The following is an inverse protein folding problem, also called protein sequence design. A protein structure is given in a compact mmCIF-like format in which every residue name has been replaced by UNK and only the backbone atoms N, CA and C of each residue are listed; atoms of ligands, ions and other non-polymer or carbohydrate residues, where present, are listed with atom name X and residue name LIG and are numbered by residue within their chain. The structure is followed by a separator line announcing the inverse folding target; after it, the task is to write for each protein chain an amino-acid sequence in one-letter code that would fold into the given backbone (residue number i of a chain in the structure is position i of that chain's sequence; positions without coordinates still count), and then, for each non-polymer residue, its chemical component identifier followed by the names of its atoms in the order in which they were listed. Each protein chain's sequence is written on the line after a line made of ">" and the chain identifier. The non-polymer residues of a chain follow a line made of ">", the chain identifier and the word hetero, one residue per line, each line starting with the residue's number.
data_IF_467560718780
#
_entry.id   IF_467560718780
#
_cell.length_a   1.000
_cell.length_b   1.000
_cell.length_c   1.000
_cell.angle_alpha   90.00
_cell.angle_beta   90.00
_cell.angle_gamma   90.00
#
_symmetry.space_group_name_H-M   'P 1'
#
loop_
_entity.id
_entity.type
_entity.pdbx_description
1 polymer ?
#
# COMPACT_ATOMS: atom_id res chain seq x y z
N UNK A 1 62.53 19.39 5.83
CA UNK A 1 62.04 17.96 6.52
C UNK A 1 61.19 18.30 6.12
N UNK A 2 60.64 17.57 5.21
CA UNK A 2 58.84 17.17 4.82
C UNK A 2 58.40 16.37 5.89
N UNK A 3 56.65 16.75 5.96
CA UNK A 3 55.55 15.73 6.08
C UNK A 3 54.51 16.86 6.93
N UNK A 4 53.41 16.90 6.39
CA UNK A 4 52.95 16.10 5.38
C UNK A 4 51.76 15.43 6.72
N UNK A 5 50.16 15.09 6.96
CA UNK A 5 49.02 16.15 6.40
C UNK A 5 48.36 15.36 7.28
N UNK A 6 47.01 16.57 6.94
CA UNK A 6 46.09 16.56 8.07
C UNK A 6 45.21 15.29 7.53
N UNK A 7 44.76 13.79 8.13
CA UNK A 7 44.27 12.68 7.38
C UNK A 7 42.66 12.93 7.96
N UNK A 8 41.95 13.50 7.32
CA UNK A 8 40.70 13.41 7.50
C UNK A 8 39.57 12.72 6.83
N UNK A 9 39.04 11.64 7.04
CA UNK A 9 38.28 10.15 6.53
C UNK A 9 36.99 11.24 5.88
N UNK A 10 37.10 10.68 3.97
CA UNK A 10 36.05 11.37 3.14
C UNK A 10 35.09 10.49 3.68
N UNK A 11 33.89 11.35 4.33
CA UNK A 11 32.30 11.05 4.45
C UNK A 11 32.17 10.30 3.16
N UNK A 12 31.84 9.29 2.77
CA UNK A 12 31.42 9.05 1.15
C UNK A 12 30.28 9.17 0.98
N UNK A 13 29.78 9.99 0.42
CA UNK A 13 28.35 10.55 -0.40
C UNK A 13 27.58 8.62 -0.32
N UNK A 14 26.99 8.85 0.44
CA UNK A 14 25.65 7.43 0.40
C UNK A 14 24.77 7.71 -0.63
N UNK A 15 25.14 6.15 -1.80
CA UNK A 15 24.97 6.39 -3.13
C UNK A 15 22.89 5.50 -2.94
N UNK A 16 22.28 7.61 -2.31
CA UNK A 16 20.98 7.18 -2.68
C UNK A 16 20.89 8.37 -3.92
N UNK A 17 21.25 7.83 -4.92
CA UNK A 17 20.89 8.68 -6.20
C UNK A 17 20.81 7.51 -7.38
N UNK A 18 19.91 7.06 -7.71
CA UNK A 18 18.98 7.02 -9.17
C UNK A 18 18.11 5.98 -9.23
N UNK A 19 17.14 6.32 -9.55
CA UNK A 19 15.75 6.36 -9.78
C UNK A 19 15.49 7.49 -10.92
N UNK A 20 16.70 7.38 -11.75
CA UNK A 20 16.42 8.57 -13.13
C UNK A 20 15.14 7.59 -14.53
N UNK A 21 14.46 8.56 -14.26
CA UNK A 21 13.32 8.10 -15.69
C UNK A 21 14.60 7.95 -16.26
N UNK A 22 14.09 6.54 -17.56
CA UNK A 22 14.17 6.59 -18.91
C UNK A 22 13.24 6.40 -19.76
N UNK A 23 12.26 7.88 -19.76
CA UNK A 23 11.29 7.43 -21.14
C UNK A 23 12.03 6.79 -22.38
N UNK A 24 11.74 6.06 -23.04
CA UNK A 24 11.75 5.86 -24.33
C UNK A 24 10.06 5.45 -24.65
N UNK A 25 10.03 6.60 -25.75
CA UNK A 25 8.93 6.96 -26.47
C UNK A 25 9.07 6.09 -28.13
N UNK A 26 9.14 4.60 -28.19
CA UNK A 26 8.54 4.18 -29.92
C UNK A 26 7.22 4.17 -29.93
N UNK A 27 6.53 5.30 -30.85
CA UNK A 27 5.58 5.04 -31.64
C UNK A 27 5.84 4.49 -32.49
N UNK A 28 4.67 2.78 -32.56
CA UNK A 28 4.20 2.28 -33.58
C UNK A 28 2.67 2.91 -33.79
N UNK A 29 1.83 3.46 -34.99
CA UNK A 29 0.63 3.40 -35.14
C UNK A 29 0.23 2.24 -36.06
N UNK A 30 -0.51 1.35 -35.20
CA UNK A 30 -1.02 0.26 -35.92
C UNK A 30 -2.79 0.56 -35.73
N UNK A 31 -3.84 0.57 -36.18
CA UNK A 31 -4.68 0.36 -35.74
C UNK A 31 -5.70 -0.99 -35.99
N UNK A 32 -5.66 -1.09 -34.30
CA UNK A 32 -6.39 -2.29 -33.92
C UNK A 32 -7.93 -2.23 -34.18
N UNK A 33 -8.58 -2.91 -35.57
CA UNK A 33 -10.14 -2.65 -34.91
C UNK A 33 -10.46 -3.69 -33.87
N UNK A 34 -11.21 -3.68 -32.83
CA UNK A 34 -11.91 -3.80 -31.38
C UNK A 34 -12.66 -5.68 -32.55
N UNK A 35 -12.26 -6.08 -32.32
CA UNK A 35 -13.14 -7.46 -32.52
C UNK A 35 -13.70 -7.73 -31.03
N UNK A 36 -14.93 -8.17 -31.28
CA UNK A 36 -15.88 -8.78 -30.20
C UNK A 36 -14.81 -9.44 -28.69
N UNK A 37 -15.78 -9.09 -27.83
CA UNK A 37 -15.23 -9.43 -26.72
C UNK A 37 -15.93 -11.29 -26.25
N UNK A 38 -14.92 -11.66 -26.48
CA UNK A 38 -14.93 -13.38 -25.97
C UNK A 38 -14.11 -12.65 -24.14
N UNK A 39 -15.00 -12.65 -23.16
CA UNK A 39 -14.62 -12.60 -21.56
C UNK A 39 -13.94 -13.84 -21.63
N UNK A 40 -12.65 -13.74 -21.28
CA UNK A 40 -12.26 -14.62 -20.90
C UNK A 40 -12.43 -15.28 -20.02
N UNK A 41 -12.52 -16.65 -19.87
CA UNK A 41 -12.56 -17.55 -18.76
C UNK A 41 -11.85 -17.21 -17.42
N UNK A 42 -13.01 -17.17 -16.56
CA UNK A 42 -12.44 -16.14 -15.30
C UNK A 42 -12.12 -17.80 -14.69
N UNK A 43 -10.82 -18.07 -15.33
CA UNK A 43 -10.19 -19.04 -14.55
C UNK A 43 -9.51 -18.74 -12.96
N UNK A 44 -9.52 -19.61 -12.24
CA UNK A 44 -9.60 -19.12 -10.56
C UNK A 44 -8.00 -19.24 -10.24
N UNK A 45 -6.94 -18.82 -11.14
CA UNK A 45 -5.58 -18.58 -10.81
C UNK A 45 -5.43 -17.41 -9.68
N UNK A 46 -6.41 -16.45 -9.69
CA UNK A 46 -6.35 -15.65 -8.69
C UNK A 46 -6.09 -16.28 -6.81
N UNK A 47 -6.82 -17.15 -6.29
CA UNK A 47 -6.85 -17.44 -5.23
C UNK A 47 -5.26 -18.12 -4.86
N UNK A 48 -4.73 -19.18 -5.57
CA UNK A 48 -3.53 -19.60 -5.27
C UNK A 48 -2.50 -18.92 -4.70
N UNK A 49 -2.16 -17.84 -5.81
CA UNK A 49 -1.68 -16.60 -6.29
C UNK A 49 -1.63 -15.59 -4.74
N UNK A 50 -3.14 -15.70 -3.89
CA UNK A 50 -3.14 -14.60 -3.07
C UNK A 50 -3.09 -15.08 -2.06
N UNK A 51 -3.34 -16.38 -1.95
CA UNK A 51 -3.11 -16.96 -0.79
C UNK A 51 -1.58 -17.20 -0.16
N UNK A 52 -0.30 -17.18 -1.38
CA UNK A 52 0.70 -17.12 -1.52
C UNK A 52 1.53 -15.94 -0.91
N UNK A 53 0.49 -14.66 -1.59
CA UNK A 53 0.82 -13.31 -1.50
C UNK A 53 0.22 -13.16 0.19
N UNK A 54 -0.56 -13.41 0.78
CA UNK A 54 -1.29 -13.43 2.09
C UNK A 54 -0.12 -13.96 3.14
N UNK A 55 0.08 -15.16 2.77
CA UNK A 55 0.97 -15.67 3.45
C UNK A 55 2.58 -14.68 3.29
N UNK A 56 3.15 -14.86 2.45
CA UNK A 56 4.53 -13.72 2.34
C UNK A 56 4.06 -12.79 3.50
N UNK A 57 3.20 -12.19 3.64
CA UNK A 57 3.15 -10.61 3.72
C UNK A 57 2.84 -11.13 5.27
N UNK A 58 1.84 -11.84 5.93
CA UNK A 58 1.73 -11.96 6.97
C UNK A 58 3.18 -12.39 8.08
N UNK A 59 3.77 -13.47 7.10
CA UNK A 59 5.46 -13.76 7.75
C UNK A 59 6.23 -12.57 7.42
N UNK A 60 6.11 -12.08 6.02
CA UNK A 60 7.66 -11.32 6.24
C UNK A 60 7.62 -9.84 6.84
N UNK A 61 6.06 -9.37 7.03
CA UNK A 61 5.75 -8.27 7.52
C UNK A 61 5.94 -8.55 9.15
N UNK A 62 6.09 -10.00 9.96
CA UNK A 62 5.75 -10.44 11.19
C UNK A 62 4.89 -9.81 11.75
N UNK A 63 3.17 -9.92 11.36
CA UNK A 63 2.15 -10.08 12.16
C UNK A 63 1.91 -11.28 13.16
N UNK A 64 1.23 -10.40 13.91
CA UNK A 64 0.86 -11.39 15.35
C UNK A 64 -0.74 -11.28 15.73
N UNK A 65 -0.73 -9.94 15.44
CA UNK A 65 -2.11 -9.29 16.38
C UNK A 65 -4.05 -9.85 14.92
N UNK A 66 -4.32 -10.33 15.95
CA UNK A 66 -5.75 -10.53 14.60
C UNK A 66 -5.92 -9.48 13.74
N UNK A 67 -5.87 -8.42 14.79
CA UNK A 67 -6.33 -6.61 13.80
C UNK A 67 -5.26 -6.53 12.39
N UNK A 68 -3.67 -7.30 12.82
CA UNK A 68 -2.56 -7.01 11.53
C UNK A 68 -2.76 -8.40 10.24
N UNK A 69 -3.87 -9.55 10.90
CA UNK A 69 -3.98 -10.65 9.80
C UNK A 69 -5.34 -9.84 8.78
N UNK A 70 -6.37 -8.96 9.58
CA UNK A 70 -7.46 -8.43 8.78
C UNK A 70 -7.05 -7.39 7.85
N UNK A 71 -5.73 -6.56 8.43
CA UNK A 71 -5.34 -5.35 7.43
C UNK A 71 -4.69 -5.86 6.14
N UNK A 72 -4.24 -6.97 6.39
CA UNK A 72 -3.14 -8.20 5.48
C UNK A 72 -4.15 -8.16 4.61
N UNK A 73 -5.39 -9.36 4.80
CA UNK A 73 -6.65 -10.00 4.47
C UNK A 73 -7.38 -8.19 3.27
N UNK A 74 -7.51 -7.31 3.78
CA UNK A 74 -8.22 -6.25 3.11
C UNK A 74 -7.60 -5.95 2.52
N UNK A 75 -5.94 -6.06 2.29
CA UNK A 75 -5.28 -5.62 1.07
C UNK A 75 -4.96 -6.77 -0.04
N UNK A 76 -5.02 -7.63 0.14
CA UNK A 76 -4.77 -8.73 -0.23
C UNK A 76 -6.31 -8.72 -1.47
N UNK A 77 -7.63 -8.33 -0.72
CA UNK A 77 -8.72 -8.47 -1.09
C UNK A 77 -8.70 -7.23 -2.25
N UNK A 78 -8.11 -6.28 -1.94
CA UNK A 78 -7.71 -4.83 -2.81
C UNK A 78 -6.99 -5.20 -4.19
N UNK A 79 -6.12 -5.95 -4.01
CA UNK A 79 -5.71 -6.50 -4.99
C UNK A 79 -6.48 -7.56 -5.58
N UNK A 80 -6.84 -8.58 -5.35
CA UNK A 80 -7.60 -8.94 -5.93
C UNK A 80 -8.63 -8.55 -7.03
N UNK A 81 -9.76 -7.84 -6.67
CA UNK A 81 -10.40 -6.65 -6.96
C UNK A 81 -9.78 -5.58 -8.00
N UNK A 82 -8.59 -5.97 -8.36
CA UNK A 82 -7.92 -4.78 -9.45
C UNK A 82 -7.59 -3.45 -8.88
N UNK A 83 -7.79 -3.27 -7.96
CA UNK A 83 -8.21 -2.01 -7.09
C UNK A 83 -6.72 -1.20 -6.72
N UNK A 84 -5.81 -1.86 -6.36
CA UNK A 84 -4.69 -1.69 -5.85
C UNK A 84 -3.40 -3.03 -6.79
N UNK A 85 -2.59 -2.32 -7.52
CA UNK A 85 -1.85 -3.02 -7.80
C UNK A 85 -0.93 -4.44 -7.48
N UNK A 86 -0.90 -5.33 -7.60
CA UNK A 86 0.12 -6.37 -7.04
C UNK A 86 1.56 -6.11 -7.05
N UNK A 87 2.08 -5.13 -8.25
CA UNK A 87 2.99 -4.43 -7.92
C UNK A 87 3.77 -3.45 -6.92
N UNK A 88 2.64 -2.75 -6.64
CA UNK A 88 3.08 -1.98 -5.62
C UNK A 88 2.70 -2.33 -4.52
N UNK A 89 2.17 -3.50 -4.25
CA UNK A 89 2.24 -4.00 -3.02
C UNK A 89 3.62 -5.00 -2.46
N UNK A 90 3.97 -5.38 -3.53
CA UNK A 90 5.32 -6.30 -3.72
C UNK A 90 6.59 -5.49 -3.14
N UNK A 91 6.45 -4.22 -4.25
CA UNK A 91 7.59 -3.04 -3.89
C UNK A 91 7.38 -2.67 -2.51
N UNK A 92 6.23 -2.70 -2.18
CA UNK A 92 6.18 -1.96 -1.03
C UNK A 92 6.65 -2.74 0.11
N UNK A 93 6.33 -3.88 -0.30
CA UNK A 93 6.47 -5.15 1.04
C UNK A 93 8.09 -5.21 1.30
N UNK A 94 8.96 -5.19 -0.36
CA UNK A 94 10.16 -5.80 -0.15
C UNK A 94 10.98 -4.27 0.79
N UNK A 95 10.44 -3.03 0.54
CA UNK A 95 11.00 -2.00 1.06
C UNK A 95 10.47 -1.92 2.81
N UNK A 96 9.65 -2.57 3.05
CA UNK A 96 9.07 -2.41 4.64
C UNK A 96 9.90 -3.84 5.37
N UNK A 97 10.28 -4.99 4.23
CA UNK A 97 10.81 -6.15 5.23
C UNK A 97 12.61 -5.61 5.13
N UNK A 98 13.50 -4.58 4.37
CA UNK A 98 14.52 -4.28 4.80
C UNK A 98 14.61 -3.23 6.07
N UNK A 99 13.26 -2.97 6.85
CA UNK A 99 12.91 -2.16 8.32
C UNK A 99 13.58 -2.91 9.32
N UNK A 100 14.39 -2.83 10.29
CA UNK A 100 14.89 -3.90 11.62
C UNK A 100 12.99 -4.03 12.46
N UNK A 101 12.59 -3.21 12.61
CA UNK A 101 11.67 -3.07 13.52
C UNK A 101 9.74 -2.66 12.92
N UNK A 102 8.95 -3.17 13.49
CA UNK A 102 7.45 -2.57 12.99
C UNK A 102 7.33 -2.52 11.82
N UNK A 103 7.79 -3.51 11.04
CA UNK A 103 7.84 -3.58 9.55
C UNK A 103 6.33 -3.83 8.82
N UNK A 104 5.68 -4.34 9.66
CA UNK A 104 4.12 -4.07 9.28
C UNK A 104 3.66 -2.49 9.15
N UNK A 105 3.97 -2.07 10.06
CA UNK A 105 3.35 -0.43 10.19
C UNK A 105 4.05 0.36 9.40
N UNK A 106 5.87 0.34 8.73
CA UNK A 106 6.37 0.46 7.93
C UNK A 106 5.40 0.40 6.33
N UNK A 107 5.11 -0.77 6.55
CA UNK A 107 4.67 -1.12 5.48
C UNK A 107 3.10 -0.38 5.16
N UNK A 108 2.50 -0.22 6.11
CA UNK A 108 1.00 0.53 6.18
C UNK A 108 1.55 1.94 5.62
N UNK A 109 2.55 2.65 6.12
CA UNK A 109 2.91 4.35 5.86
C UNK A 109 3.34 4.25 4.54
N UNK A 110 4.09 3.61 3.80
CA UNK A 110 4.68 3.48 2.37
C UNK A 110 3.69 3.10 1.90
N UNK A 111 2.70 1.91 1.62
CA UNK A 111 1.34 1.76 1.00
C UNK A 111 0.69 2.99 0.91
N UNK A 112 0.29 3.69 1.97
CA UNK A 112 -0.81 4.91 1.95
C UNK A 112 0.07 5.94 1.22
N UNK A 113 1.56 5.87 1.73
CA UNK A 113 1.68 7.08 1.25
C UNK A 113 2.09 6.97 -0.63
N UNK A 114 1.96 5.82 -1.31
CA UNK A 114 2.12 5.37 -2.88
C UNK A 114 1.24 5.09 -3.30
N UNK A 115 -0.05 4.98 -2.93
CA UNK A 115 -1.40 5.08 -3.24
C UNK A 115 -1.86 6.59 -2.59
N UNK A 116 -1.79 7.33 -2.31
CA UNK A 116 -2.09 8.62 -2.58
C UNK A 116 -2.68 9.67 -3.94
N UNK A 117 -2.45 8.99 -4.95
CA UNK A 117 -2.83 9.25 -6.02
C UNK A 117 -4.23 8.07 -6.73
N UNK A 118 -4.30 6.91 -5.84
CA UNK A 118 -5.30 5.81 -6.01
C UNK A 118 -6.90 6.33 -5.89
N UNK A 119 -8.29 6.44 -6.33
CA UNK A 119 -9.22 6.57 -5.91
C UNK A 119 -9.39 5.44 -4.92
N UNK A 120 -8.73 4.44 -4.43
CA UNK A 120 -8.83 3.77 -3.12
C UNK A 120 -8.96 4.28 -2.12
N UNK A 121 -9.46 3.31 -1.51
CA UNK A 121 -9.63 3.31 0.28
C UNK A 121 -8.69 2.42 0.77
N UNK A 122 -7.59 2.60 1.86
CA UNK A 122 -6.96 1.40 2.20
C UNK A 122 -7.25 1.51 3.81
N UNK A 123 -7.17 0.31 4.37
CA UNK A 123 -7.59 0.33 5.56
C UNK A 123 -6.39 0.66 6.55
N UNK A 124 -6.76 1.05 7.69
CA UNK A 124 -5.40 1.15 8.79
C UNK A 124 -5.84 0.63 10.21
N UNK A 125 -4.81 0.14 10.40
CA UNK A 125 -4.65 -0.50 11.74
C UNK A 125 -4.77 0.40 12.88
N UNK A 126 -4.57 1.65 13.16
CA UNK A 126 -5.33 2.61 14.60
C UNK A 126 -6.51 2.20 14.06
N UNK A 127 -7.56 2.33 13.16
CA UNK A 127 -9.01 2.62 13.33
C UNK A 127 -9.60 0.74 13.21
N UNK A 128 -8.71 -0.26 12.81
CA UNK A 128 -9.22 -1.82 13.27
C UNK A 128 -9.04 -1.99 14.92
N UNK A 129 -8.00 -1.29 15.28
CA UNK A 129 -7.50 -1.34 16.61
C UNK A 129 -8.71 -1.10 17.26
N UNK A 130 -9.77 -0.02 17.07
CA UNK A 130 -10.44 0.46 17.45
C UNK A 130 -12.09 0.05 17.07
N UNK A 131 -12.11 -1.34 17.02
CA UNK A 131 -13.39 -1.69 16.09
C UNK A 131 -14.05 -1.05 14.94
N UNK A 132 -13.33 -0.58 14.20
CA UNK A 132 -14.27 0.50 13.37
C UNK A 132 -13.88 0.07 12.19
N UNK A 133 -14.43 -1.27 11.33
CA UNK A 133 -13.94 -2.08 10.56
C UNK A 133 -14.30 -0.82 9.30
N UNK A 134 -13.27 -0.86 8.36
CA UNK A 134 -13.19 -0.22 6.96
C UNK A 134 -14.22 0.12 5.81
N UNK A 135 -15.26 -0.67 5.83
CA UNK A 135 -15.60 -1.62 5.06
C UNK A 135 -16.75 -1.33 4.46
N UNK A 136 -17.98 -0.31 5.38
CA UNK A 136 -19.29 -0.22 5.44
C UNK A 136 -20.03 0.50 6.32
N UNK A 137 -19.24 2.05 7.27
CA UNK A 137 -19.16 2.73 7.58
C UNK A 137 -19.93 3.82 6.54
N UNK A 138 -20.83 4.16 6.26
CA UNK A 138 -21.44 5.46 6.15
C UNK A 138 -21.84 5.65 7.37
N UNK A 139 -20.56 6.85 7.49
CA UNK A 139 -21.09 7.98 8.66
C UNK A 139 -22.11 8.79 8.26
N UNK A 140 -23.46 8.18 8.31
CA UNK A 140 -24.36 9.26 8.60
C UNK A 140 -23.94 9.60 9.87
N UNK A 141 -23.63 10.71 10.16
CA UNK A 141 -24.35 11.48 11.36
C UNK A 141 -25.30 11.77 11.85
N UNK A 142 -26.15 10.52 12.32
CA UNK A 142 -26.76 10.61 13.33
C UNK A 142 -26.47 11.32 14.08
N UNK A 143 -26.43 12.52 14.24
CA UNK A 143 -26.27 13.48 14.98
C UNK A 143 -27.84 13.65 15.61
N UNK A 144 -27.87 13.12 17.03
CA UNK A 144 -29.62 13.05 17.59
C UNK A 144 -30.20 14.57 17.21
N UNK A 145 -30.76 15.20 16.81
CA UNK A 145 -31.16 16.49 16.67
C UNK A 145 -30.91 17.10 18.05
N UNK A 146 -29.95 18.45 18.51
CA UNK A 146 -29.69 18.42 19.44
C UNK A 146 -31.09 19.27 20.10
N UNK A 147 -31.96 19.09 21.20
CA UNK A 147 -33.45 19.13 21.38
C UNK A 147 -32.77 21.23 21.74
N UNK A 148 -33.48 21.68 20.66
CA UNK A 148 -33.35 23.41 21.00
C UNK A 148 -33.84 23.95 22.04
N UNK A 149 -32.74 24.42 23.27
CA UNK A 149 -33.02 24.61 24.65
C UNK A 149 -34.21 25.66 24.56
N UNK A 150 -35.30 25.46 24.65
CA UNK A 150 -35.93 26.80 25.04
C UNK A 150 -36.03 27.93 25.74
N UNK A 151 -36.12 28.99 25.12
CA UNK A 151 -35.86 30.46 26.20
C UNK A 151 -36.66 30.39 27.34
N UNK A 152 -35.87 30.04 28.55
CA UNK A 152 -36.11 30.32 29.60
C UNK A 152 -36.50 32.31 29.66
N UNK A 153 -38.35 32.01 30.18
CA UNK A 153 -38.41 33.55 30.52
C UNK A 153 -38.67 33.44 32.01
#
# INVERSE_FOLDING_TARGET
>A
MHFASADSPPKEPSMFTRFAAALLLVATVTGHRVSAATPPPAFDAGGVMNLDLQTQLEKGLKARRPVEFQYIDEIVQLVEEGKLSRQLVVTTYLWAQARPWRKLQYFQFALQARARGLPVRLPNLNLQAVGISSNGGEHGVNTPPIPSRAPRR
#
